data_IF_553750563021
#
_entry.id   IF_553750563021
#
_cell.length_a   1.000
_cell.length_b   1.000
_cell.length_c   1.000
_cell.angle_alpha   90.00
_cell.angle_beta   90.00
_cell.angle_gamma   90.00
#
_symmetry.space_group_name_H-M   'P 1'
#
loop_
_entity.id
_entity.type
_entity.pdbx_description
1 polymer ?
#
# COMPACT_ATOMS: atom_id res chain seq x y z
N UNK A 1 14.06 5.20 -4.39
CA UNK A 1 13.98 4.28 -5.72
C UNK A 1 14.58 2.91 -5.72
N UNK A 2 13.57 1.91 -5.92
CA UNK A 2 14.12 0.61 -5.98
C UNK A 2 15.20 0.08 -7.10
N UNK A 3 15.51 -1.29 -6.95
CA UNK A 3 16.14 -1.33 -8.21
C UNK A 3 15.18 -1.68 -9.64
N UNK A 4 14.09 -1.92 -9.00
CA UNK A 4 13.50 -2.60 -10.42
C UNK A 4 12.69 -1.15 -10.95
N UNK A 5 12.64 -0.09 -10.11
CA UNK A 5 12.60 1.21 -10.67
C UNK A 5 13.54 2.00 -11.47
N UNK A 6 14.44 1.31 -11.47
CA UNK A 6 15.78 1.97 -11.88
C UNK A 6 16.28 0.97 -13.76
N UNK A 7 15.44 -0.21 -13.30
CA UNK A 7 15.55 -0.84 -14.74
C UNK A 7 14.31 -0.53 -15.60
N UNK A 8 13.69 0.00 -15.28
CA UNK A 8 12.64 0.44 -16.10
C UNK A 8 12.60 1.77 -16.56
N UNK A 9 13.37 1.76 -18.47
CA UNK A 9 13.57 2.75 -18.62
C UNK A 9 12.49 3.73 -19.60
N UNK A 10 11.93 4.82 -19.40
CA UNK A 10 10.80 5.43 -20.05
C UNK A 10 11.22 5.90 -21.22
N UNK A 11 12.72 6.20 -21.54
CA UNK A 11 12.85 6.84 -22.91
C UNK A 11 14.32 6.02 -23.35
N UNK A 12 13.98 5.07 -24.25
CA UNK A 12 15.00 4.04 -24.40
C UNK A 12 15.61 4.55 -25.50
N UNK A 13 15.50 5.60 -25.95
CA UNK A 13 16.82 6.18 -27.37
C UNK A 13 17.07 7.30 -26.46
N UNK A 14 17.47 7.91 -25.35
CA UNK A 14 18.48 8.61 -24.72
C UNK A 14 19.63 8.03 -23.75
N UNK A 15 20.50 7.63 -24.70
CA UNK A 15 21.92 7.51 -24.20
C UNK A 15 22.31 8.40 -22.43
N UNK A 16 21.83 9.23 -22.57
CA UNK A 16 22.51 9.86 -21.09
C UNK A 16 21.18 10.67 -20.84
N UNK A 17 21.06 9.63 -19.24
CA UNK A 17 20.14 10.43 -18.19
C UNK A 17 20.83 11.19 -17.16
N UNK A 18 20.23 12.58 -17.84
CA UNK A 18 20.35 13.47 -17.05
C UNK A 18 19.94 13.73 -15.79
N UNK A 19 21.03 13.95 -14.29
CA UNK A 19 20.72 14.27 -13.15
C UNK A 19 19.60 14.86 -12.74
N UNK A 20 18.63 13.98 -12.02
CA UNK A 20 17.17 14.42 -12.11
C UNK A 20 17.54 14.86 -10.98
N UNK A 21 16.00 16.47 -11.32
CA UNK A 21 16.14 17.48 -9.94
C UNK A 21 15.38 16.50 -8.89
N UNK A 22 15.75 16.73 -7.31
CA UNK A 22 15.44 16.21 -6.29
C UNK A 22 14.05 15.80 -6.15
N UNK A 23 12.86 16.85 -6.80
CA UNK A 23 11.65 17.41 -6.83
C UNK A 23 11.12 15.97 -7.70
N UNK A 24 11.78 15.67 -8.61
CA UNK A 24 11.31 15.10 -9.35
C UNK A 24 11.23 13.25 -9.24
N UNK A 25 12.79 13.12 -8.32
CA UNK A 25 12.86 11.54 -7.83
C UNK A 25 12.16 12.20 -6.67
N UNK A 26 11.73 12.60 -5.76
CA UNK A 26 10.70 12.68 -4.82
C UNK A 26 9.10 11.95 -5.55
N UNK A 27 8.68 12.55 -6.55
CA UNK A 27 7.22 12.51 -7.51
C UNK A 27 7.23 10.79 -7.73
N UNK A 28 8.23 10.66 -8.55
CA UNK A 28 8.70 9.29 -8.92
C UNK A 28 9.04 7.99 -7.93
N UNK A 29 9.27 8.76 -7.10
CA UNK A 29 9.49 7.34 -5.05
C UNK A 29 7.98 7.99 -5.12
N UNK A 30 7.20 8.24 -4.63
CA UNK A 30 5.96 8.54 -4.47
C UNK A 30 4.75 7.48 -5.63
N UNK A 31 4.85 7.86 -6.52
CA UNK A 31 4.32 6.99 -7.96
C UNK A 31 4.72 5.62 -7.74
N UNK A 32 6.12 5.34 -7.51
CA UNK A 32 6.32 3.76 -7.59
C UNK A 32 5.52 3.02 -5.84
N UNK A 33 5.74 3.89 -4.86
CA UNK A 33 5.20 3.65 -3.76
C UNK A 33 3.81 3.12 -3.90
N UNK A 34 3.02 4.22 -4.53
CA UNK A 34 1.91 3.95 -4.83
C UNK A 34 1.05 3.03 -5.65
N UNK A 35 1.98 2.75 -7.03
CA UNK A 35 1.92 1.27 -7.83
C UNK A 35 1.80 0.33 -6.82
N UNK A 36 3.14 0.19 -5.81
CA UNK A 36 3.26 -1.00 -5.05
C UNK A 36 2.67 -1.20 -4.48
N UNK A 37 1.51 -0.42 -3.21
CA UNK A 37 0.98 -0.42 -1.94
C UNK A 37 -0.26 -1.09 -2.89
N UNK A 38 -0.88 -0.61 -4.01
CA UNK A 38 -1.80 -0.95 -4.85
C UNK A 38 -2.13 -2.66 -5.04
N UNK A 39 -0.64 -2.84 -5.64
CA UNK A 39 -0.99 -4.25 -5.80
C UNK A 39 -0.49 -4.82 -4.64
N UNK A 40 0.09 -4.98 -3.88
CA UNK A 40 0.08 -5.19 -2.08
C UNK A 40 -1.18 -5.72 -1.80
N UNK A 41 -1.85 -4.61 -1.54
CA UNK A 41 -3.65 -4.55 -1.07
C UNK A 41 -4.43 -5.51 -2.09
N UNK A 42 -4.34 -5.40 -3.52
CA UNK A 42 -5.04 -6.58 -4.33
C UNK A 42 -4.42 -7.61 -4.61
N UNK A 43 -2.98 -7.63 -3.96
CA UNK A 43 -2.91 -9.52 -3.63
C UNK A 43 -3.53 -9.95 -2.42
N UNK A 44 -3.48 -11.29 -2.84
CA UNK A 44 -4.19 -12.57 -2.08
C UNK A 44 -2.85 -13.72 -1.64
N UNK A 45 -3.26 -13.38 -0.64
CA UNK A 45 -2.24 -14.52 0.21
C UNK A 45 -3.08 -15.97 -0.04
N UNK A 46 -1.93 -17.08 0.01
CA UNK A 46 -2.41 -18.35 0.15
C UNK A 46 -3.21 -18.62 1.00
N UNK A 47 -4.00 -19.24 1.10
CA UNK A 47 -5.51 -19.61 1.37
C UNK A 47 -4.51 -20.83 2.60
N UNK A 48 -3.45 -21.49 2.22
CA UNK A 48 -3.13 -23.03 2.77
C UNK A 48 -2.30 -22.22 4.33
N UNK A 49 -2.38 -23.10 5.79
CA UNK A 49 -2.05 -22.86 6.82
C UNK A 49 -0.90 -23.53 7.28
N UNK A 50 0.23 -23.18 7.63
CA UNK A 50 1.41 -23.88 8.20
C UNK A 50 1.51 -23.54 9.80
N UNK A 51 2.48 -24.90 10.15
CA UNK A 51 2.71 -24.86 11.13
C UNK A 51 3.39 -23.82 11.62
N UNK A 52 3.20 -23.01 13.28
CA UNK A 52 3.89 -22.17 13.86
C UNK A 52 5.58 -22.62 13.77
N UNK A 53 5.83 -24.01 13.18
CA UNK A 53 7.04 -24.14 13.53
C UNK A 53 8.26 -23.43 12.06
N UNK A 54 6.99 -22.98 11.38
CA UNK A 54 7.60 -22.39 10.33
C UNK A 54 7.22 -20.48 10.15
N UNK A 55 7.90 -20.38 11.44
CA UNK A 55 7.19 -18.63 11.00
C UNK A 55 7.83 -17.71 9.99
N UNK A 56 9.42 -18.36 9.67
CA UNK A 56 9.59 -17.76 8.31
C UNK A 56 8.30 -17.17 7.06
N UNK A 57 7.21 -18.28 6.70
CA UNK A 57 6.08 -18.28 5.74
C UNK A 57 5.71 -17.35 6.07
N UNK A 58 5.50 -16.66 7.10
CA UNK A 58 4.64 -15.22 7.68
C UNK A 58 5.07 -14.31 6.63
N UNK A 59 6.14 -14.10 6.21
CA UNK A 59 7.19 -13.01 5.99
C UNK A 59 7.03 -13.45 4.38
N UNK A 60 6.98 -14.61 3.85
CA UNK A 60 7.51 -15.46 2.30
C UNK A 60 6.31 -14.72 1.39
N UNK A 61 6.33 -15.00 0.22
CA UNK A 61 5.29 -14.78 -0.83
C UNK A 61 4.26 -15.22 -0.48
N UNK A 62 4.12 -16.36 -0.18
CA UNK A 62 2.98 -17.03 0.20
C UNK A 62 1.95 -16.35 1.12
N UNK A 63 2.48 -15.52 1.89
CA UNK A 63 1.81 -14.39 2.67
C UNK A 63 1.55 -12.80 1.99
N UNK A 64 2.02 -12.75 1.42
CA UNK A 64 2.33 -11.40 0.14
C UNK A 64 0.33 -11.30 0.01
N UNK A 65 -0.20 -10.14 0.65
CA UNK A 65 -1.68 -9.32 0.29
C UNK A 65 -2.19 -9.69 1.22
N UNK A 66 -3.77 -8.66 1.55
CA UNK A 66 -4.66 -8.84 2.63
C UNK A 66 -5.73 -10.06 2.34
N UNK A 67 -6.06 -10.62 2.99
CA UNK A 67 -7.23 -11.17 2.68
C UNK A 67 -8.57 -10.36 2.19
N UNK A 68 -8.99 -11.34 1.21
CA UNK A 68 -10.39 -11.09 0.86
C UNK A 68 -11.65 -10.28 2.02
N UNK A 69 -12.14 -9.53 1.77
CA UNK A 69 -13.00 -9.18 2.57
C UNK A 69 -14.62 -8.86 1.56
N UNK A 70 -15.53 -9.04 2.44
CA UNK A 70 -16.95 -8.88 1.47
C UNK A 70 -17.60 -7.71 2.00
N UNK A 71 -18.66 -7.31 1.56
CA UNK A 71 -19.58 -6.52 2.03
C UNK A 71 -20.32 -6.91 3.20
N UNK A 72 -20.28 -7.96 3.45
CA UNK A 72 -20.92 -8.32 4.88
C UNK A 72 -19.92 -8.84 5.87
N UNK A 73 -18.89 -8.56 5.66
CA UNK A 73 -17.63 -8.80 6.31
C UNK A 73 -17.49 -6.61 6.88
N UNK A 74 -17.35 -6.20 6.44
CA UNK A 74 -17.40 -4.79 6.33
C UNK A 74 -18.50 -3.87 6.93
N UNK A 75 -19.80 -4.66 7.25
CA UNK A 75 -20.99 -4.14 8.16
C UNK A 75 -20.71 -3.54 9.49
N UNK A 76 -20.00 -4.37 10.60
CA UNK A 76 -19.42 -3.92 11.38
C UNK A 76 -18.44 -3.16 11.80
N UNK A 77 -18.22 -2.54 12.47
CA UNK A 77 -17.61 -1.26 12.99
C UNK A 77 -15.86 -2.61 13.74
N UNK A 78 -16.56 -3.22 14.12
CA UNK A 78 -15.50 -4.13 14.39
C UNK A 78 -14.87 -4.68 13.48
N UNK A 79 -15.16 -5.16 12.29
CA UNK A 79 -14.95 -6.11 11.63
C UNK A 79 -14.23 -5.36 10.79
N UNK A 80 -14.37 -3.46 10.48
CA UNK A 80 -13.73 -2.43 9.57
C UNK A 80 -12.89 -2.54 10.52
N UNK A 81 -12.56 -2.39 12.08
CA UNK A 81 -11.41 -1.94 12.80
C UNK A 81 -10.18 -3.11 12.56
N UNK A 82 -10.66 -4.73 12.41
CA UNK A 82 -9.92 -6.16 12.00
C UNK A 82 -9.04 -5.56 10.44
N UNK A 83 -10.07 -5.48 9.57
CA UNK A 83 -9.51 -4.88 8.32
C UNK A 83 -8.98 -4.29 8.59
N UNK A 84 -8.53 -2.69 8.65
CA UNK A 84 -8.08 -1.98 9.09
C UNK A 84 -6.62 -2.32 9.74
N UNK A 85 -6.46 -3.04 10.75
CA UNK A 85 -5.40 -3.64 11.29
C UNK A 85 -4.36 -4.84 10.60
N UNK A 86 -5.24 -5.07 9.71
CA UNK A 86 -4.37 -6.49 8.87
C UNK A 86 -4.16 -5.30 7.68
N UNK A 87 -4.59 -4.22 7.37
CA UNK A 87 -3.91 -3.57 6.12
C UNK A 87 -2.29 -3.18 6.73
N UNK A 88 -2.62 -2.09 7.73
CA UNK A 88 -1.64 -1.75 8.55
C UNK A 88 -0.34 -2.87 8.63
N UNK A 89 -0.72 -4.03 9.15
CA UNK A 89 0.55 -5.05 9.72
C UNK A 89 1.11 -5.89 8.11
N UNK A 90 -0.06 -5.52 7.06
CA UNK A 90 0.50 -6.33 5.89
C UNK A 90 1.64 -5.66 5.45
N UNK A 91 1.16 -4.05 5.10
CA UNK A 91 2.19 -2.89 5.06
C UNK A 91 3.48 -2.56 5.82
N UNK A 92 3.20 -2.71 6.95
CA UNK A 92 4.52 -2.66 7.71
C UNK A 92 5.13 -4.49 7.42
N UNK A 93 4.98 -4.96 7.35
CA UNK A 93 5.65 -6.37 7.06
C UNK A 93 6.39 -6.47 5.62
N UNK A 94 5.40 -6.15 4.41
CA UNK A 94 5.95 -6.14 3.37
C UNK A 94 6.90 -5.13 2.13
N UNK A 95 6.80 -3.49 3.08
CA UNK A 95 7.10 -2.47 2.82
C UNK A 95 8.21 -1.93 3.37
N UNK A 96 9.05 -2.31 3.15
CA UNK A 96 10.24 -1.94 3.93
C UNK A 96 10.65 -0.69 3.70
N UNK A 97 10.31 0.07 2.91
CA UNK A 97 10.72 1.33 2.55
C UNK A 97 10.13 2.50 3.82
N UNK A 98 9.11 2.21 4.35
CA UNK A 98 8.48 2.61 5.50
C UNK A 98 9.09 2.55 6.93
N UNK A 99 9.11 3.75 7.45
CA UNK A 99 10.00 3.88 8.64
C UNK A 99 8.94 3.61 9.30
N UNK A 100 7.55 4.08 9.32
CA UNK A 100 6.35 4.11 10.13
C UNK A 100 4.86 3.55 9.20
N UNK A 101 4.25 3.22 9.88
CA UNK A 101 3.01 3.30 8.82
C UNK A 101 1.69 2.74 9.94
N UNK A 102 0.14 4.13 9.25
CA UNK A 102 -0.44 4.27 10.75
C UNK A 102 -1.73 4.48 9.40
N UNK A 103 -3.00 3.76 9.87
CA UNK A 103 -3.87 2.88 8.61
C UNK A 103 -5.20 3.49 9.66
N UNK A 104 -5.80 4.58 8.74
CA UNK A 104 -7.03 5.58 9.85
C UNK A 104 -8.02 5.25 8.46
N UNK A 105 -9.49 4.56 8.82
CA UNK A 105 -10.51 5.04 8.36
C UNK A 105 -11.48 5.92 8.22
N UNK A 106 -11.69 6.31 7.06
CA UNK A 106 -12.70 7.51 6.94
C UNK A 106 -13.65 7.12 6.81
N UNK A 107 -14.66 7.57 7.74
CA UNK A 107 -15.96 7.08 7.73
C UNK A 107 -16.73 8.74 7.04
N UNK A 108 -17.31 8.61 6.24
CA UNK A 108 -18.07 9.57 5.05
C UNK A 108 -19.60 8.68 5.22
N UNK A 109 -20.56 9.53 6.20
CA UNK A 109 -21.61 9.08 6.77
C UNK A 109 -22.79 9.60 5.63
N UNK A 110 -22.38 10.38 4.61
CA UNK A 110 -23.09 11.22 3.51
C UNK A 110 -23.43 10.20 2.67
N UNK A 111 -22.54 8.91 2.23
CA UNK A 111 -22.69 8.89 0.92
C UNK A 111 -23.41 6.87 1.01
N UNK A 112 -23.99 7.27 0.17
CA UNK A 112 -25.01 5.92 -0.44
C UNK A 112 -24.03 4.72 -0.76
N UNK A 113 -22.57 5.20 -1.48
CA UNK A 113 -21.63 4.21 -1.39
C UNK A 113 -21.14 3.25 -0.51
N UNK A 114 -21.62 2.21 -0.60
CA UNK A 114 -21.16 1.15 -0.26
C UNK A 114 -19.41 0.33 0.35
N UNK A 115 -18.57 1.69 -0.43
CA UNK A 115 -17.11 1.58 -0.29
C UNK A 115 -16.23 1.82 0.74
N UNK A 116 -15.52 1.45 1.00
CA UNK A 116 -14.74 1.38 2.48
C UNK A 116 -13.43 2.65 1.75
N UNK A 117 -13.82 3.75 2.44
CA UNK A 117 -12.52 4.57 2.38
C UNK A 117 -11.29 4.46 3.96
N UNK A 118 -10.38 4.59 3.09
CA UNK A 118 -9.32 4.37 4.47
C UNK A 118 -7.66 5.27 4.20
N UNK A 119 -7.24 5.76 4.81
CA UNK A 119 -6.00 6.85 5.16
C UNK A 119 -4.90 5.79 5.14
N UNK A 120 -3.49 6.20 4.39
CA UNK A 120 -2.89 5.24 4.94
C UNK A 120 -1.59 6.67 5.36
N UNK A 121 -1.19 7.04 6.29
CA UNK A 121 -0.02 7.52 6.52
C UNK A 121 0.85 7.06 7.11
N UNK A 122 2.24 7.39 6.08
CA UNK A 122 3.33 6.67 6.39
C UNK A 122 4.84 7.66 6.37
N UNK A 123 5.88 6.84 7.17
CA UNK A 123 7.14 8.11 7.13
C UNK A 123 8.37 7.09 5.95
N UNK A 124 8.64 7.43 4.94
CA UNK A 124 9.03 6.92 3.74
C UNK A 124 10.67 7.27 4.08
N UNK A 125 11.54 5.98 3.76
CA UNK A 125 13.03 6.61 3.93
C UNK A 125 13.47 6.79 3.05
N UNK A 126 13.62 8.14 3.04
CA UNK A 126 14.37 9.06 2.14
C UNK A 126 15.80 9.71 2.72
N UNK A 127 16.15 10.04 1.55
CA UNK A 127 17.71 10.79 1.63
C UNK A 127 17.30 12.14 1.22
N UNK A 128 18.28 13.65 1.84
CA UNK A 128 18.55 13.59 3.30
C UNK A 128 17.86 13.20 4.25
N UNK A 129 16.52 12.94 4.54
CA UNK A 129 15.74 12.80 5.38
C UNK A 129 14.15 11.97 5.36
N UNK A 130 14.08 11.22 6.29
CA UNK A 130 12.68 10.65 6.27
C UNK A 130 11.61 12.21 5.57
N UNK A 131 10.71 11.42 4.86
CA UNK A 131 9.75 11.57 3.77
C UNK A 131 8.16 12.05 4.63
N UNK A 132 7.43 12.47 4.95
CA UNK A 132 5.82 12.30 5.73
C UNK A 132 5.36 11.85 3.88
N UNK A 133 4.22 10.94 4.03
CA UNK A 133 3.56 10.47 2.50
C UNK A 133 1.99 9.85 3.12
N UNK A 134 1.08 10.38 2.62
CA UNK A 134 -0.44 10.18 2.74
C UNK A 134 -0.99 9.74 1.07
N UNK A 135 -1.51 8.67 1.64
CA UNK A 135 -2.23 7.81 0.44
C UNK A 135 -3.57 7.66 1.22
N UNK A 136 -4.86 8.49 0.27
CA UNK A 136 -6.15 8.15 0.37
C UNK A 136 -6.56 6.54 -0.79
N UNK A 137 -6.86 6.08 0.13
CA UNK A 137 -7.58 4.66 -0.61
C UNK A 137 -8.88 4.38 -0.44
N UNK A 138 -9.69 3.71 -1.52
CA UNK A 138 -10.68 3.20 -1.83
C UNK A 138 -11.00 1.38 -1.99
N UNK A 139 -11.17 0.53 -0.45
CA UNK A 139 -11.67 -0.74 -1.10
C UNK A 139 -13.58 -0.65 -1.60
N UNK A 140 -13.58 -1.25 -2.79
CA UNK A 140 -14.85 -1.47 -3.27
C UNK A 140 -15.28 -2.98 -3.01
N UNK A 141 -16.50 -3.51 -2.21
CA UNK A 141 -16.31 -4.58 -1.86
C UNK A 141 -17.13 -5.23 -2.80
N UNK A 142 -17.85 -5.14 -3.54
CA UNK A 142 -18.62 -5.64 -5.41
C UNK A 142 -17.24 -6.30 -5.84
N UNK A 143 -16.26 -5.26 -6.29
CA UNK A 143 -14.89 -6.07 -7.14
C UNK A 143 -13.66 -6.66 -6.05
N UNK A 144 -13.90 -6.24 -4.94
CA UNK A 144 -13.15 -6.31 -4.02
C UNK A 144 -11.46 -5.75 -4.05
N UNK A 145 -11.43 -4.66 -4.99
CA UNK A 145 -10.25 -3.99 -5.71
C UNK A 145 -10.51 -2.98 -4.53
N UNK A 146 -9.10 -2.67 -4.21
CA UNK A 146 -8.59 -1.27 -3.54
C UNK A 146 -7.76 -0.40 -4.59
N UNK A 147 -8.16 0.41 -4.83
CA UNK A 147 -7.37 1.84 -5.05
C UNK A 147 -6.80 2.72 -4.68
N UNK A 148 -5.31 2.82 -4.68
CA UNK A 148 -4.85 4.08 -4.46
C UNK A 148 -4.79 4.92 -4.52
N UNK A 149 -5.03 6.39 -4.41
CA UNK A 149 -5.13 7.49 -4.70
C UNK A 149 -4.05 7.93 -5.26
N UNK A 150 -3.69 9.04 -5.21
CA UNK A 150 -2.55 10.09 -5.85
C UNK A 150 -2.51 10.68 -4.21
N UNK A 151 -0.70 10.60 -3.89
CA UNK A 151 -0.15 11.05 -2.91
C UNK A 151 -0.64 12.50 -2.94
N UNK A 152 -1.03 13.02 -1.36
CA UNK A 152 -1.36 14.43 -1.67
C UNK A 152 0.18 14.75 -0.65
N UNK A 153 0.31 16.34 -1.00
CA UNK A 153 1.25 17.05 -0.50
C UNK A 153 0.76 17.45 1.35
N UNK A 154 1.44 17.14 2.38
CA UNK A 154 1.12 17.77 3.43
C UNK A 154 1.56 18.95 4.00
#
# INVERSE_FOLDING_TARGET
MSVFDRLLDDDPGSTQEARKPRGKALGELRDALRRDLEALLNARPCSTTWSPFFAELDSSILNYGVTTVTSADLSTDDNRERFRAAVERTIQRFEPRFLRVSVSLIDDAERVDRTLRFRIEALVQAKPAPEPIVFDSVLDPSTQGVTVLAPRDV
#
